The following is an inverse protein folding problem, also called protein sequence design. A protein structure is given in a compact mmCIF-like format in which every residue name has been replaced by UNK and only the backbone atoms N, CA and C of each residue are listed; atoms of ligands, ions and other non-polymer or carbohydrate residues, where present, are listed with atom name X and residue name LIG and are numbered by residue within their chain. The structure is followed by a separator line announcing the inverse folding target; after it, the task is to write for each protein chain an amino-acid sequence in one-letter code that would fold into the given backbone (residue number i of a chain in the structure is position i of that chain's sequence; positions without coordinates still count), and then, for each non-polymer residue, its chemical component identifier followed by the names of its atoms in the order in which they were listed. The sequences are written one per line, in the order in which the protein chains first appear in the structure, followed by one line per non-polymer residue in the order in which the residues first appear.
data_IF_934979651958
#
_entry.id   IF_934979651958
#
_cell.length_a   1.000
_cell.length_b   1.000
_cell.length_c   1.000
_cell.angle_alpha   90.00
_cell.angle_beta   90.00
_cell.angle_gamma   90.00
#
_symmetry.space_group_name_H-M   'P 1'
#
loop_
_entity.id
_entity.type
_entity.pdbx_description
1 polymer ?
#
# COMPACT_ATOMS: atom_id res chain seq x y z
N UNK A 1 -27.25 22.16 -25.70
CA UNK A 1 -26.52 21.16 -24.97
C UNK A 1 -26.12 22.12 -23.56
N UNK A 2 -26.43 21.94 -22.02
CA UNK A 2 -25.95 22.21 -21.08
C UNK A 2 -24.08 22.01 -20.74
N UNK A 3 -23.33 22.69 -20.93
CA UNK A 3 -21.72 22.78 -20.59
C UNK A 3 -22.14 22.04 -18.87
N UNK A 4 -21.96 21.03 -18.64
CA UNK A 4 -21.68 20.75 -17.38
C UNK A 4 -20.21 21.38 -16.61
N UNK A 5 -20.51 22.38 -16.43
CA UNK A 5 -18.71 23.08 -15.34
C UNK A 5 -18.74 22.05 -14.40
N UNK A 6 -17.68 21.03 -14.81
CA UNK A 6 -17.17 20.20 -13.38
C UNK A 6 -16.56 21.30 -12.51
N UNK A 7 -17.06 21.02 -11.43
CA UNK A 7 -16.40 21.49 -10.39
C UNK A 7 -14.77 21.51 -10.28
N UNK A 8 -14.20 22.70 -10.78
CA UNK A 8 -12.73 22.82 -10.60
C UNK A 8 -11.99 22.69 -9.56
N UNK A 9 -11.22 21.05 -9.77
CA UNK A 9 -10.80 20.71 -8.08
C UNK A 9 -10.14 21.95 -7.99
N UNK A 10 -10.03 22.81 -6.49
CA UNK A 10 -8.96 23.52 -6.29
C UNK A 10 -7.52 23.22 -6.39
N UNK A 11 -6.73 23.98 -7.11
CA UNK A 11 -5.58 23.97 -7.39
C UNK A 11 -4.73 23.29 -6.46
N UNK A 12 -4.15 22.91 -6.05
CA UNK A 12 -3.32 22.57 -5.15
C UNK A 12 -3.04 23.92 -4.54
N UNK A 13 -3.45 24.36 -3.70
CA UNK A 13 -2.58 25.62 -2.69
C UNK A 13 -1.06 25.42 -2.49
N UNK A 14 -0.67 26.10 -3.20
CA UNK A 14 1.26 25.89 -2.39
C UNK A 14 1.21 25.09 -1.07
N UNK A 15 1.50 24.25 -0.77
CA UNK A 15 1.72 23.72 0.82
C UNK A 15 2.50 24.66 1.29
N UNK A 16 1.62 25.20 2.69
CA UNK A 16 2.18 26.44 3.04
C UNK A 16 3.15 25.66 3.85
N UNK A 17 3.83 27.27 3.56
CA UNK A 17 5.47 27.42 3.83
C UNK A 17 5.48 27.63 5.62
N UNK A 18 4.45 27.05 5.80
CA UNK A 18 4.42 27.57 7.15
C UNK A 18 5.70 26.70 8.14
N UNK A 19 6.31 27.46 8.80
CA UNK A 19 7.32 27.10 10.04
C UNK A 19 6.76 25.95 10.73
N UNK A 20 7.08 24.74 10.67
CA UNK A 20 6.10 23.54 11.55
C UNK A 20 6.71 24.22 13.20
N UNK A 21 6.02 24.20 14.10
CA UNK A 21 6.41 24.78 15.61
C UNK A 21 7.19 23.50 16.09
N UNK A 22 7.75 23.22 16.92
CA UNK A 22 8.80 22.16 16.89
C UNK A 22 7.70 21.64 17.86
N UNK A 23 7.58 20.33 17.57
CA UNK A 23 7.02 19.02 18.25
C UNK A 23 7.56 18.79 19.38
N UNK A 24 7.07 18.80 20.45
CA UNK A 24 7.54 18.02 21.75
C UNK A 24 7.62 16.53 21.33
N UNK A 25 8.82 15.91 22.30
CA UNK A 25 9.76 14.70 21.71
C UNK A 25 8.92 13.20 21.47
N UNK A 26 8.01 13.01 22.41
CA UNK A 26 7.04 12.11 22.36
C UNK A 26 6.16 11.86 21.04
N UNK A 27 5.83 13.22 20.86
CA UNK A 27 5.36 13.71 19.42
C UNK A 27 5.93 13.37 17.77
N UNK A 28 7.09 13.76 18.20
CA UNK A 28 7.82 13.43 17.59
C UNK A 28 8.61 12.26 17.07
N UNK A 29 8.34 11.15 18.39
CA UNK A 29 8.83 9.31 18.12
C UNK A 29 7.79 8.87 17.82
N UNK A 30 6.17 9.24 17.76
CA UNK A 30 4.54 8.82 17.30
C UNK A 30 5.14 9.30 15.53
N UNK A 31 5.59 10.61 15.52
CA UNK A 31 5.80 11.25 13.92
C UNK A 31 6.53 10.19 12.79
N UNK A 32 7.69 9.45 13.81
CA UNK A 32 8.95 8.52 13.41
C UNK A 32 8.31 7.41 12.93
N UNK A 33 7.42 6.98 13.65
CA UNK A 33 7.09 5.32 13.41
C UNK A 33 6.25 5.68 12.24
N UNK A 34 5.22 7.06 11.76
CA UNK A 34 4.51 7.38 10.69
C UNK A 34 3.15 6.26 10.99
N UNK A 35 2.02 7.00 12.16
CA UNK A 35 0.77 6.09 12.28
C UNK A 35 -0.10 5.82 10.66
N UNK A 36 -0.05 6.93 10.23
CA UNK A 36 -0.66 7.14 8.47
C UNK A 36 -0.22 5.79 7.62
N UNK A 37 0.89 5.14 7.80
CA UNK A 37 1.65 4.29 6.86
C UNK A 37 0.63 2.79 7.23
N UNK A 38 0.34 2.94 8.71
CA UNK A 38 0.15 1.44 8.97
C UNK A 38 -0.80 0.72 8.64
N UNK A 39 -1.90 1.45 8.17
CA UNK A 39 -2.72 0.82 7.42
C UNK A 39 -2.52 0.13 5.79
N UNK A 40 -1.54 0.47 5.29
CA UNK A 40 -1.23 -0.26 4.14
C UNK A 40 -0.53 -1.69 4.58
N UNK A 41 -0.28 -2.00 5.73
CA UNK A 41 -0.21 -3.13 6.28
C UNK A 41 -0.95 -4.66 6.55
N UNK A 42 -2.79 -4.23 7.26
CA UNK A 42 -3.87 -5.18 7.28
C UNK A 42 -4.63 -4.97 6.00
N UNK A 43 -4.57 -4.00 5.43
CA UNK A 43 -5.56 -4.32 4.16
C UNK A 43 -5.15 -5.66 3.15
N UNK A 44 -3.59 -6.08 2.47
CA UNK A 44 -3.53 -6.83 1.67
C UNK A 44 -3.20 -8.28 2.58
N UNK A 45 -3.43 -8.13 3.94
CA UNK A 45 -3.05 -9.20 4.89
C UNK A 45 -4.74 -9.75 5.48
N UNK A 46 -5.72 -8.99 4.59
CA UNK A 46 -7.04 -9.17 5.22
C UNK A 46 -7.91 -9.72 4.08
N UNK A 47 -7.11 -9.18 2.68
CA UNK A 47 -7.45 -10.02 1.65
C UNK A 47 -7.79 -11.45 1.62
N UNK A 48 -6.60 -11.97 2.62
CA UNK A 48 -7.26 -13.61 2.88
C UNK A 48 -8.62 -13.79 3.49
N UNK A 49 -9.32 -13.43 3.54
CA UNK A 49 -10.73 -13.57 4.51
C UNK A 49 -11.78 -13.56 3.14
N UNK A 50 -11.45 -13.10 1.99
CA UNK A 50 -12.53 -13.53 0.58
C UNK A 50 -12.19 -14.94 0.36
N UNK A 51 -11.44 -15.52 0.94
CA UNK A 51 -11.05 -16.92 0.30
C UNK A 51 -11.43 -17.59 1.13
N UNK A 52 -12.50 -17.56 2.36
CA UNK A 52 -13.01 -18.28 3.36
C UNK A 52 -14.20 -17.80 3.60
N UNK A 53 -15.31 -18.73 3.68
CA UNK A 53 -16.77 -18.39 3.70
C UNK A 53 -17.06 -18.31 5.30
N UNK A 54 -16.51 -18.53 6.62
CA UNK A 54 -16.71 -17.81 7.67
C UNK A 54 -15.43 -17.63 8.31
N UNK A 55 -15.25 -16.80 8.88
CA UNK A 55 -14.67 -15.82 9.93
C UNK A 55 -14.77 -16.39 11.25
N UNK A 56 -13.16 -16.71 12.12
CA UNK A 56 -13.28 -17.35 13.34
C UNK A 56 -12.89 -16.33 13.87
N UNK A 57 -12.75 -15.68 15.09
CA UNK A 57 -12.73 -15.13 16.29
C UNK A 57 -11.31 -15.28 16.18
N UNK A 58 -10.88 -16.64 16.32
CA UNK A 58 -9.11 -17.10 16.04
C UNK A 58 -8.48 -16.79 14.96
N UNK A 59 -9.16 -16.93 13.95
CA UNK A 59 -8.65 -15.98 12.70
C UNK A 59 -8.23 -15.02 12.34
N UNK A 60 -9.06 -14.21 12.77
CA UNK A 60 -8.84 -13.05 12.79
C UNK A 60 -7.93 -12.55 14.39
N UNK A 61 -7.37 -13.02 15.03
CA UNK A 61 -6.25 -12.70 15.95
C UNK A 61 -5.26 -13.18 14.93
N UNK A 62 -5.02 -13.99 14.59
CA UNK A 62 -4.15 -14.38 14.06
C UNK A 62 -3.44 -13.43 12.88
N UNK A 63 -4.58 -12.98 12.07
CA UNK A 63 -4.33 -11.97 10.90
C UNK A 63 -4.07 -10.61 12.00
N UNK A 64 -4.85 -10.28 12.92
CA UNK A 64 -4.69 -9.22 13.72
C UNK A 64 -2.84 -9.23 14.15
N UNK A 65 -2.56 -10.53 14.79
CA UNK A 65 -0.96 -10.34 15.26
C UNK A 65 -0.03 -10.61 13.79
N UNK A 66 -0.54 -11.17 12.73
CA UNK A 66 0.60 -10.89 11.61
C UNK A 66 0.82 -9.45 11.21
N UNK A 67 -0.48 -9.13 11.05
CA UNK A 67 -0.51 -7.44 10.42
C UNK A 67 0.07 -6.34 11.91
N UNK A 68 0.22 -6.97 12.97
CA UNK A 68 1.08 -5.92 13.69
C UNK A 68 2.45 -6.66 13.72
N UNK A 69 3.19 -7.77 13.53
CA UNK A 69 4.30 -7.93 13.09
C UNK A 69 4.75 -6.89 11.52
N UNK A 70 3.93 -7.31 10.64
CA UNK A 70 4.23 -6.47 9.27
C UNK A 70 4.60 -4.41 9.44
N UNK A 71 3.83 -4.36 10.42
CA UNK A 71 3.55 -3.00 10.89
C UNK A 71 4.94 -2.93 11.87
N UNK A 72 5.17 -3.51 13.13
CA UNK A 72 6.50 -3.25 13.66
C UNK A 72 7.90 -3.63 12.49
N UNK A 73 7.80 -4.55 11.45
CA UNK A 73 8.64 -4.35 10.46
C UNK A 73 8.94 -3.27 9.58
N UNK A 74 8.09 -2.39 9.25
CA UNK A 74 7.72 -1.53 8.23
C UNK A 74 8.00 -0.17 9.29
N UNK A 75 7.45 -0.19 10.43
CA UNK A 75 8.52 0.86 11.64
C UNK A 75 9.90 0.81 11.77
N UNK A 76 10.58 -0.19 11.76
CA UNK A 76 12.09 -0.89 12.15
C UNK A 76 12.39 -0.06 10.86
N UNK A 77 12.14 -0.28 9.67
CA UNK A 77 12.59 0.08 8.08
C UNK A 77 12.38 1.86 7.88
N UNK A 78 11.77 2.03 8.45
CA UNK A 78 11.39 3.50 8.53
C UNK A 78 12.28 4.34 9.23
N UNK A 79 12.65 4.00 10.26
CA UNK A 79 13.61 4.46 11.51
C UNK A 79 15.03 4.37 10.92
N UNK A 80 15.33 3.24 10.15
CA UNK A 80 16.01 2.82 9.95
C UNK A 80 16.45 3.46 8.59
N UNK A 81 15.51 3.80 7.43
CA UNK A 81 15.63 4.74 6.27
C UNK A 81 15.99 6.48 6.64
N UNK A 82 15.32 6.63 8.19
CA UNK A 82 15.41 8.24 8.16
C UNK A 82 16.71 8.42 9.00
N UNK A 83 17.08 7.33 9.39
CA UNK A 83 18.30 7.37 9.87
C UNK A 83 19.97 7.66 9.17
N UNK A 84 19.74 6.55 7.50
CA UNK A 84 20.47 6.77 6.99
C UNK A 84 20.30 7.74 5.84
N UNK A 85 19.21 7.70 5.70
CA UNK A 85 19.19 9.14 4.57
C UNK A 85 18.71 10.24 5.24
N UNK A 86 18.97 10.77 6.27
CA UNK A 86 19.25 12.45 7.21
C UNK A 86 19.58 13.12 6.40
N UNK A 87 21.13 13.28 6.03
CA UNK A 87 22.04 14.02 5.60
C UNK A 87 21.55 14.88 3.87
N UNK A 88 20.51 13.46 3.14
CA UNK A 88 20.23 13.91 1.85
C UNK A 88 18.98 14.60 2.29
N UNK A 89 17.96 13.86 2.91
CA UNK A 89 16.44 14.39 3.72
C UNK A 89 16.54 15.70 4.13
N UNK A 90 17.66 16.04 4.45
CA UNK A 90 17.86 17.69 5.17
C UNK A 90 17.46 18.76 3.82
N UNK A 91 18.03 18.25 2.70
CA UNK A 91 18.43 19.14 1.36
C UNK A 91 17.33 19.23 0.43
N UNK A 92 16.02 18.49 1.13
CA UNK A 92 15.10 17.78 0.35
C UNK A 92 13.90 18.94 0.22
N UNK A 93 13.21 19.49 -0.54
CA UNK A 93 11.89 20.29 -0.05
C UNK A 93 11.19 19.81 0.82
N UNK A 94 10.82 18.56 0.97
CA UNK A 94 9.29 17.79 1.33
C UNK A 94 10.03 17.44 2.56
N UNK A 95 11.16 16.52 2.50
CA UNK A 95 12.05 15.37 3.29
C UNK A 95 12.51 16.22 4.29
N UNK A 96 13.35 17.23 4.65
CA UNK A 96 13.97 18.00 5.64
C UNK A 96 12.92 18.24 6.97
N UNK A 97 11.45 18.05 6.67
CA UNK A 97 10.69 18.24 7.56
C UNK A 97 10.28 16.99 8.86
N UNK A 98 11.33 15.76 8.42
CA UNK A 98 11.57 14.36 9.10
C UNK A 98 11.89 14.66 10.67
N UNK A 99 11.76 13.91 11.13
CA UNK A 99 11.90 14.26 13.00
C UNK A 99 13.40 14.19 12.91
N UNK A 100 14.44 13.12 12.56
CA UNK A 100 15.80 13.27 12.53
C UNK A 100 16.63 14.15 11.48
N UNK A 101 16.08 14.67 10.68
CA UNK A 101 16.32 15.28 9.39
C UNK A 101 16.63 16.91 10.11
N UNK A 102 14.79 17.15 10.64
CA UNK A 102 15.06 18.68 11.43
C UNK A 102 15.55 18.85 12.67
N UNK A 103 15.75 17.60 13.07
CA UNK A 103 16.98 17.74 14.47
C UNK A 103 15.81 17.63 15.32
N UNK A 104 14.90 17.20 15.40
CA UNK A 104 13.72 17.15 16.69
C UNK A 104 13.95 15.85 17.64
N UNK A 105 14.65 15.23 16.55
CA UNK A 105 15.16 13.85 17.33
C UNK A 105 16.81 13.54 16.86
N UNK A 106 17.44 12.94 17.83
CA UNK A 106 19.11 12.86 17.97
C UNK A 106 19.01 11.74 17.53
N UNK A 107 20.32 11.14 16.52
CA UNK A 107 20.06 9.90 15.44
C UNK A 107 20.36 9.35 16.77
N UNK A 108 20.75 8.93 17.96
CA UNK A 108 21.37 8.24 19.34
C UNK A 108 19.50 7.52 19.52
N UNK A 109 18.90 8.81 19.98
CA UNK A 109 17.35 8.44 20.16
C UNK A 109 16.85 7.49 19.03
N UNK A 110 17.09 8.10 17.84
CA UNK A 110 16.60 7.29 16.66
C UNK A 110 17.08 5.60 16.51
N UNK A 111 18.70 5.30 16.65
CA UNK A 111 19.25 4.23 17.17
C UNK A 111 18.35 3.13 18.09
N UNK A 112 18.36 3.95 19.38
CA UNK A 112 17.62 3.33 20.87
C UNK A 112 15.93 2.94 19.94
N UNK A 113 15.12 3.73 19.40
CA UNK A 113 13.83 3.31 19.13
C UNK A 113 13.91 1.95 18.14
N UNK A 114 15.20 2.01 17.28
CA UNK A 114 15.63 1.07 16.50
C UNK A 114 15.49 -0.35 17.24
N UNK A 115 16.34 -0.32 17.35
CA UNK A 115 16.58 -1.78 18.44
C UNK A 115 15.50 -1.83 19.42
N UNK A 116 14.69 -1.19 19.77
CA UNK A 116 13.74 -1.81 20.67
C UNK A 116 12.12 -2.10 19.53
N UNK A 117 12.17 -1.49 18.78
CA UNK A 117 11.34 -1.77 17.67
C UNK A 117 11.77 -3.69 17.40
N UNK A 118 13.43 -3.61 17.09
CA UNK A 118 13.90 -4.82 16.50
C UNK A 118 13.64 -5.68 17.64
N UNK A 119 13.47 -5.56 18.41
CA UNK A 119 13.56 -6.68 19.70
C UNK A 119 12.15 -7.20 20.03
N UNK A 120 11.32 -6.10 19.77
CA UNK A 120 9.56 -6.56 19.91
C UNK A 120 9.79 -7.22 18.27
N UNK A 121 10.06 -6.85 17.45
CA UNK A 121 9.57 -7.82 17.00
C UNK A 121 10.19 -9.11 16.07
N UNK A 122 11.25 -9.20 16.66
CA UNK A 122 12.04 -10.27 17.17
C UNK A 122 11.39 -11.70 18.15
N UNK A 123 10.95 -11.11 19.39
CA UNK A 123 10.02 -11.32 20.01
C UNK A 123 8.67 -12.16 19.62
N UNK A 124 8.00 -10.82 19.25
CA UNK A 124 6.88 -11.40 18.31
C UNK A 124 6.74 -12.46 17.63
N UNK A 125 8.12 -12.78 16.92
CA UNK A 125 7.97 -13.71 15.51
C UNK A 125 8.77 -14.72 16.25
N UNK A 126 9.68 -14.67 17.43
CA UNK A 126 9.42 -15.95 18.50
C UNK A 126 8.54 -16.92 18.96
N UNK A 127 7.35 -15.51 19.10
CA UNK A 127 6.30 -16.57 19.61
C UNK A 127 5.30 -16.96 18.44
N UNK A 128 5.20 -16.50 16.94
CA UNK A 128 4.34 -16.88 16.25
C UNK A 128 5.25 -17.75 15.79
N UNK A 129 4.16 -19.34 15.53
CA UNK A 129 4.64 -20.53 14.79
C UNK A 129 5.63 -19.78 13.35
N UNK A 130 6.15 -20.86 13.23
CA UNK A 130 7.78 -20.76 12.17
C UNK A 130 6.95 -20.81 10.64
N UNK A 131 6.09 -21.23 10.50
CA UNK A 131 4.98 -21.49 9.14
C UNK A 131 4.37 -20.13 8.70
N UNK A 132 3.81 -19.46 9.65
CA UNK A 132 3.63 -18.08 9.91
C UNK A 132 4.26 -16.94 9.91
N UNK A 133 5.36 -17.52 10.74
CA UNK A 133 6.29 -15.88 11.14
C UNK A 133 7.48 -15.46 10.11
N UNK A 134 7.63 -16.58 9.36
CA UNK A 134 9.00 -16.57 8.35
C UNK A 134 8.92 -15.80 6.83
N UNK A 135 7.35 -14.92 6.85
CA UNK A 135 6.87 -14.22 5.88
C UNK A 135 7.08 -12.94 6.47
N UNK A 136 7.35 -12.68 7.47
CA UNK A 136 7.79 -11.36 7.83
C UNK A 136 8.99 -11.05 8.06
N UNK A 137 9.96 -12.15 8.42
CA UNK A 137 11.42 -12.20 7.96
C UNK A 137 11.51 -12.15 6.27
N UNK A 138 11.51 -12.27 5.65
CA UNK A 138 11.45 -12.36 4.35
C UNK A 138 11.43 -11.06 3.67
N UNK A 139 10.40 -10.58 4.05
CA UNK A 139 9.49 -8.67 4.04
C UNK A 139 10.49 -7.77 4.66
N UNK A 140 11.16 -8.01 6.05
CA UNK A 140 12.65 -7.48 6.63
C UNK A 140 13.55 -7.47 5.85
N UNK A 141 13.81 -8.37 5.16
CA UNK A 141 15.31 -8.75 4.60
C UNK A 141 14.77 -7.94 2.87
N UNK A 142 13.98 -7.99 2.76
CA UNK A 142 13.35 -7.34 1.12
C UNK A 142 13.52 -5.75 1.51
N UNK A 143 13.13 -5.39 2.46
CA UNK A 143 12.77 -3.61 2.45
C UNK A 143 14.60 -3.21 3.14
N UNK A 144 15.44 -4.47 3.76
CA UNK A 144 16.52 -3.96 3.90
C UNK A 144 17.77 -3.57 2.79
N UNK A 145 17.41 -5.09 1.58
CA UNK A 145 17.84 -4.70 0.73
C UNK A 145 17.18 -3.40 -0.44
N UNK A 146 15.61 -3.37 -0.19
CA UNK A 146 15.70 -2.31 -0.93
C UNK A 146 15.55 -0.67 -0.63
N UNK A 147 16.33 -0.58 1.02
CA UNK A 147 16.81 0.95 1.37
C UNK A 147 17.92 0.96 1.51
N UNK A 148 19.27 -0.16 0.89
CA UNK A 148 20.30 -0.05 0.41
C UNK A 148 20.69 0.54 -1.19
N UNK A 149 20.00 -0.67 -1.65
CA UNK A 149 20.38 -0.77 -3.15
C UNK A 149 19.19 -0.55 -4.16
N UNK A 150 18.18 -1.84 -4.01
CA UNK A 150 17.28 -2.01 -4.86
C UNK A 150 16.17 -0.58 -5.37
N UNK A 151 16.17 0.84 -4.64
CA UNK A 151 15.82 1.41 -4.35
C UNK A 151 15.90 2.56 -5.76
N UNK A 152 17.19 2.01 -6.21
CA UNK A 152 18.30 3.01 -7.40
C UNK A 152 17.65 2.41 -8.83
N UNK A 153 17.11 1.24 -8.55
CA UNK A 153 17.22 0.52 -10.04
C UNK A 153 15.97 0.10 -10.56
N UNK A 154 15.71 1.40 -11.73
CA UNK A 154 14.25 1.50 -12.37
C UNK A 154 13.89 -0.26 -12.53
N UNK A 155 12.41 -0.27 -12.57
CA UNK A 155 11.83 -1.06 -12.43
C UNK A 155 11.73 -2.09 -11.12
N UNK A 156 13.24 -2.59 -10.70
CA UNK A 156 13.45 -3.14 -9.54
C UNK A 156 13.12 -3.26 -8.52
N UNK A 157 12.89 -1.38 -8.27
CA UNK A 157 11.98 -0.55 -6.89
C UNK A 157 10.78 -1.00 -6.97
N UNK A 158 9.91 -1.32 -8.55
CA UNK A 158 8.73 -1.16 -8.25
C UNK A 158 7.97 -2.47 -7.78
N UNK A 159 9.19 -3.75 -8.69
CA UNK A 159 8.48 -4.93 -8.01
C UNK A 159 8.85 -5.12 -6.59
N UNK A 160 9.60 -4.72 -6.04
CA UNK A 160 10.27 -5.24 -4.76
C UNK A 160 9.23 -4.23 -3.86
N UNK A 161 8.77 -3.26 -4.17
CA UNK A 161 7.62 -2.27 -3.23
C UNK A 161 6.32 -3.43 -3.24
N UNK A 162 5.65 -3.63 -4.92
CA UNK A 162 4.51 -4.89 -5.03
C UNK A 162 4.74 -5.98 -4.42
N UNK A 163 6.11 -6.56 -4.53
CA UNK A 163 6.46 -8.27 -3.80
C UNK A 163 6.02 -7.82 -2.15
N UNK A 164 6.59 -6.93 -1.79
CA UNK A 164 5.87 -6.80 -0.24
C UNK A 164 4.31 -6.22 0.38
N UNK A 165 3.26 -6.09 -1.00
CA UNK A 165 2.00 -6.34 -0.99
C UNK A 165 1.65 -7.93 -0.89
N UNK A 166 2.52 -8.33 -1.64
CA UNK A 166 2.00 -10.09 -1.84
C UNK A 166 2.63 -10.72 -1.28
N UNK A 167 3.92 -10.34 -0.55
CA UNK A 167 4.14 -10.92 1.03
C UNK A 167 3.24 -11.12 2.00
N UNK A 168 2.73 -9.53 1.90
CA UNK A 168 1.37 -9.66 3.24
C UNK A 168 0.34 -11.00 3.54
N UNK A 169 0.19 -10.42 2.04
CA UNK A 169 -1.25 -11.12 1.70
C UNK A 169 -0.95 -12.58 1.98
N UNK A 170 0.32 -13.39 1.11
CA UNK A 170 0.49 -14.95 1.79
C UNK A 170 0.78 -14.80 3.19
N UNK A 171 1.08 -14.01 3.95
CA UNK A 171 1.25 -13.92 5.13
C UNK A 171 -0.53 -13.95 5.69
N UNK A 172 -1.59 -13.43 5.22
CA UNK A 172 -2.70 -13.26 5.84
C UNK A 172 -3.39 -15.19 5.42
N UNK A 173 -2.77 -15.53 4.02
CA UNK A 173 -3.76 -16.69 3.90
C UNK A 173 -3.17 -17.97 5.00
N UNK A 174 -1.33 -17.58 5.24
CA UNK A 174 -0.73 -18.68 6.07
C UNK A 174 -1.40 -18.53 7.77
N UNK A 175 -1.50 -17.18 7.80
CA UNK A 175 -2.47 -16.84 9.06
C UNK A 175 -4.09 -18.13 9.47
N UNK A 176 -4.22 -18.09 8.06
CA UNK A 176 -6.03 -18.71 8.76
C UNK A 176 -5.61 -20.17 7.60
N UNK A 177 -4.44 -20.39 7.40
CA UNK A 177 -4.09 -21.93 6.97
C UNK A 177 -5.22 -22.07 5.71
N UNK A 178 -4.84 -21.08 4.51
CA UNK A 178 -5.79 -21.11 3.15
C UNK A 178 -4.77 -21.24 2.06
N UNK A 179 -4.83 -21.66 1.52
CA UNK A 179 -4.31 -20.87 0.15
C UNK A 179 -4.43 -20.10 -0.76
N UNK A 180 -3.54 -18.89 -1.30
CA UNK A 180 -4.09 -18.13 -2.03
C UNK A 180 -4.42 -18.56 -3.56
N UNK A 181 -4.87 -18.21 -4.16
CA UNK A 181 -5.44 -18.36 -5.76
C UNK A 181 -4.12 -17.31 -6.43
N UNK A 182 -3.76 -18.23 -7.01
CA UNK A 182 -2.73 -17.87 -8.29
C UNK A 182 -3.79 -16.60 -8.95
N UNK A 183 -4.18 -16.48 -9.68
CA UNK A 183 -5.08 -15.33 -9.90
C UNK A 183 -5.11 -13.90 -9.42
N UNK A 184 -5.42 -14.49 -8.01
CA UNK A 184 -5.60 -13.36 -6.78
C UNK A 184 -3.74 -12.75 -6.65
N UNK A 185 -2.62 -13.17 -6.48
CA UNK A 185 -1.49 -13.31 -6.19
C UNK A 185 -1.33 -12.12 -7.30
N UNK A 186 -1.65 -12.36 -8.45
CA UNK A 186 -0.87 -11.87 -10.07
C UNK A 186 -2.11 -10.62 -9.63
N UNK A 187 -3.27 -10.73 -9.87
CA UNK A 187 -3.56 -9.36 -9.56
C UNK A 187 -3.45 -8.37 -8.59
N UNK A 188 -3.14 -8.78 -7.52
CA UNK A 188 -2.96 -7.68 -6.33
C UNK A 188 -1.37 -7.47 -6.85
N UNK A 189 -0.53 -7.94 -7.18
CA UNK A 189 0.64 -7.97 -7.68
C UNK A 189 0.53 -6.57 -8.58
N UNK A 190 0.27 -6.69 -9.59
CA UNK A 190 -0.24 -5.83 -10.94
C UNK A 190 -1.18 -4.91 -10.47
N UNK A 191 -2.05 -4.49 -9.43
CA UNK A 191 -2.69 -3.06 -8.94
C UNK A 191 -1.53 -2.49 -8.76
N UNK A 192 -0.41 -3.59 -7.31
CA UNK A 192 0.28 -2.35 -6.83
C UNK A 192 1.17 -2.07 -7.38
N UNK A 193 2.02 -2.92 -8.64
CA UNK A 193 2.47 -2.18 -10.06
C UNK A 193 1.84 -0.86 -10.50
N UNK A 194 0.61 -0.85 -10.88
CA UNK A 194 -0.36 -0.02 -11.27
C UNK A 194 0.02 1.48 -10.00
N UNK A 195 -0.20 1.23 -8.88
CA UNK A 195 -0.43 2.77 -8.19
C UNK A 195 1.38 2.87 -7.73
N UNK A 196 2.65 1.97 -7.74
CA UNK A 196 3.84 2.51 -7.94
C UNK A 196 4.19 3.06 -9.11
N UNK A 197 4.25 2.66 -10.11
CA UNK A 197 4.21 3.00 -11.74
C UNK A 197 3.34 4.53 -11.70
N UNK A 198 1.59 4.46 -11.29
CA UNK A 198 1.37 5.63 -11.46
C UNK A 198 2.20 6.69 -10.85
N UNK A 199 2.40 6.79 -9.28
CA UNK A 199 3.43 7.60 -8.61
C UNK A 199 4.87 7.76 -8.91
N UNK A 200 5.56 7.39 -9.95
CA UNK A 200 6.36 7.78 -10.57
C UNK A 200 6.34 7.89 -11.78
N UNK A 201 5.29 8.00 -12.33
CA UNK A 201 4.74 9.01 -13.52
C UNK A 201 4.17 10.28 -13.36
N UNK A 202 3.68 10.14 -12.12
CA UNK A 202 3.67 11.45 -11.12
C UNK A 202 4.51 12.06 -10.68
N UNK A 203 6.13 11.83 -10.21
CA UNK A 203 7.12 11.77 -9.84
C UNK A 203 8.04 12.51 -10.87
N UNK A 204 7.80 11.88 -12.51
CA UNK A 204 8.62 12.59 -13.32
C UNK A 204 7.73 13.64 -14.03
N UNK A 205 7.01 13.60 -13.69
CA UNK A 205 5.99 15.24 -14.75
C UNK A 205 6.13 16.44 -13.87
N UNK A 206 6.24 16.47 -12.79
CA UNK A 206 6.90 16.79 -11.36
C UNK A 206 8.36 17.45 -11.68
N UNK A 207 9.30 16.98 -12.61
CA UNK A 207 10.50 17.55 -12.99
C UNK A 207 11.64 16.97 -11.43
N UNK A 208 10.59 15.80 -10.77
CA UNK A 208 11.47 15.68 -9.44
C UNK A 208 12.66 13.96 -9.79
N UNK A 209 13.41 13.94 -11.14
CA UNK A 209 14.27 13.51 -11.45
C UNK A 209 15.64 14.00 -11.09
N UNK A 210 15.64 14.91 -10.80
CA UNK A 210 16.72 15.44 -9.83
C UNK A 210 17.23 15.00 -8.38
N UNK A 211 16.54 14.54 -7.65
CA UNK A 211 16.15 13.52 -6.65
C UNK A 211 16.01 12.60 -6.05
N UNK A 212 16.01 11.96 -7.44
CA UNK A 212 15.71 10.48 -7.45
C UNK A 212 16.26 9.60 -8.45
N UNK A 213 17.25 8.85 -8.27
CA UNK A 213 18.30 8.03 -9.42
C UNK A 213 17.57 7.29 -10.43
N UNK A 214 16.50 6.41 -10.25
CA UNK A 214 15.69 5.59 -10.42
C UNK A 214 14.75 6.11 -11.20
N UNK A 215 14.44 7.34 -11.11
CA UNK A 215 13.82 8.11 -12.44
C UNK A 215 14.65 7.95 -13.93
N UNK A 216 15.53 7.99 -13.63
CA UNK A 216 16.49 7.98 -14.94
C UNK A 216 16.29 7.35 -15.81
N UNK A 217 15.85 5.54 -15.69
CA UNK A 217 15.39 4.74 -16.30
C UNK A 217 14.13 4.66 -16.84
N UNK A 218 13.14 5.78 -16.88
CA UNK A 218 11.79 6.24 -16.82
C UNK A 218 11.56 7.33 -17.77
N UNK A 219 10.49 7.04 -19.30
CA UNK A 219 9.87 8.09 -19.53
C UNK A 219 7.98 8.07 -19.35
N UNK A 220 7.64 9.06 -19.59
CA UNK A 220 5.96 9.02 -19.41
C UNK A 220 5.06 7.84 -20.62
N UNK A 221 6.25 7.88 -21.58
CA UNK A 221 5.67 6.56 -22.35
C UNK A 221 5.44 5.83 -22.15
N UNK A 222 6.56 5.11 -21.88
CA UNK A 222 6.79 3.94 -20.68
C UNK A 222 6.30 3.26 -19.56
N UNK A 223 6.21 4.48 -19.09
CA UNK A 223 5.49 4.77 -17.56
C UNK A 223 3.93 4.51 -17.99
N UNK A 224 3.41 4.98 -18.96
CA UNK A 224 1.93 4.82 -19.37
C UNK A 224 1.36 3.53 -19.95
N UNK A 225 2.78 2.96 -20.60
CA UNK A 225 2.12 1.60 -21.30
C UNK A 225 2.45 0.56 -19.53
N UNK A 226 3.38 0.69 -19.05
CA UNK A 226 3.35 -0.41 -17.89
C UNK A 226 2.30 -0.47 -16.90
N UNK A 227 1.54 0.86 -16.76
CA UNK A 227 0.65 1.25 -16.27
C UNK A 227 -0.73 0.73 -16.44
N UNK A 228 -1.32 0.70 -17.90
CA UNK A 228 -2.29 0.13 -18.51
C UNK A 228 -1.79 -1.69 -18.50
N UNK A 229 -0.84 -2.03 -18.95
CA UNK A 229 -0.83 -3.50 -18.92
C UNK A 229 -1.11 -3.72 -17.11
N UNK A 230 -0.58 -2.99 -16.34
CA UNK A 230 -0.39 -3.42 -14.76
C UNK A 230 -2.21 -3.37 -14.63
N UNK A 231 -2.80 -2.46 -15.17
CA UNK A 231 -4.38 -1.94 -15.03
C UNK A 231 -4.93 -3.51 -15.57
N UNK A 232 -4.63 -3.88 -17.04
CA UNK A 232 -5.42 -4.51 -17.59
C UNK A 232 -5.20 -6.29 -17.15
N UNK A 233 -3.70 -6.29 -16.52
CA UNK A 233 -2.98 -7.85 -15.87
C UNK A 233 -4.35 -7.93 -14.36
N UNK A 234 -4.01 -6.62 -13.45
CA UNK A 234 -4.98 -6.32 -12.06
C UNK A 234 -6.56 -6.95 -12.90
N UNK A 235 -6.95 -5.79 -14.00
CA UNK A 235 -8.82 -6.32 -13.57
C UNK A 235 -8.74 -8.30 -14.37
N UNK A 236 -7.95 -8.20 -15.35
CA UNK A 236 -8.50 -9.78 -15.95
C UNK A 236 -7.97 -10.75 -14.45
N UNK A 237 -6.97 -10.66 -13.76
CA UNK A 237 -6.43 -11.49 -13.03
C UNK A 237 -7.64 -11.43 -11.30
N UNK A 238 -8.38 -10.24 -11.32
CA UNK A 238 -9.45 -9.98 -10.53
C UNK A 238 -10.94 -10.99 -11.45
N UNK A 239 -10.98 -10.97 -12.33
CA UNK A 239 -11.75 -11.57 -13.16
C UNK A 239 -12.13 -13.23 -12.78
N UNK A 240 -10.52 -13.61 -13.40
CA UNK A 240 -10.42 -15.39 -13.03
C UNK A 240 -10.76 -15.49 -11.99
N UNK A 241 -10.20 -14.68 -10.71
CA UNK A 241 -10.16 -14.79 -9.25
C UNK A 241 -11.50 -15.53 -8.76
N UNK A 242 -12.54 -15.02 -9.20
CA UNK A 242 -13.73 -14.69 -8.63
C UNK A 242 -14.44 -16.17 -8.53
N UNK A 243 -14.60 -16.91 -10.04
CA UNK A 243 -14.80 -18.19 -10.06
C UNK A 243 -14.45 -19.26 -10.08
N UNK A 244 -13.06 -19.19 -9.66
CA UNK A 244 -11.81 -20.01 -9.14
C UNK A 244 -12.03 -20.40 -8.05
N UNK A 245 -12.38 -18.90 -6.99
CA UNK A 245 -11.84 -19.06 -5.47
C UNK A 245 -13.42 -18.68 -4.85
N UNK A 246 -13.95 -18.44 -5.01
CA UNK A 246 -15.30 -17.88 -4.58
C UNK A 246 -16.14 -18.67 -4.61
N UNK A 247 -16.26 -19.49 -3.03
CA UNK A 247 -17.73 -20.50 -2.62
C UNK A 247 -19.04 -19.84 -2.72
N UNK A 248 -19.20 -19.15 -3.31
CA UNK A 248 -21.18 -18.90 -3.18
C UNK A 248 -22.06 -19.46 -3.08
N UNK A 249 -23.07 -18.67 -2.12
CA UNK A 249 -24.03 -19.40 -1.61
C UNK A 249 -25.54 -19.10 -2.60
N UNK A 250 -25.05 -18.26 -3.58
CA UNK A 250 -26.20 -17.18 -4.02
C UNK A 250 -25.59 -17.24 -5.40
N UNK A 251 -26.61 -16.86 -6.37
CA UNK A 251 -26.47 -16.79 -7.75
C UNK A 251 -25.25 -16.45 -8.42
N UNK A 252 -24.10 -16.93 -9.10
CA UNK A 252 -22.89 -16.73 -8.70
C UNK A 252 -22.42 -15.48 -10.18
N UNK A 253 -23.62 -15.55 -11.21
CA UNK A 253 -23.61 -14.13 -12.13
C UNK A 253 -23.44 -12.83 -11.41
N UNK A 254 -24.40 -12.55 -10.77
CA UNK A 254 -25.02 -10.80 -9.90
C UNK A 254 -23.95 -10.59 -9.35
N UNK A 255 -23.33 -11.61 -8.33
CA UNK A 255 -22.22 -10.99 -7.80
C UNK A 255 -20.71 -10.79 -8.74
N UNK A 256 -20.55 -11.56 -9.24
CA UNK A 256 -19.39 -11.56 -10.37
C UNK A 256 -19.55 -10.23 -10.90
N UNK A 257 -20.47 -10.03 -11.58
CA UNK A 257 -20.80 -8.57 -12.64
C UNK A 257 -20.86 -7.41 -11.32
N UNK A 258 -21.27 -7.01 -10.54
CA UNK A 258 -21.40 -6.38 -9.29
C UNK A 258 -19.90 -5.98 -8.94
N UNK A 259 -19.77 -7.26 -8.69
CA UNK A 259 -17.99 -7.04 -7.75
C UNK A 259 -17.06 -6.51 -8.80
N UNK A 260 -16.97 -7.07 -10.35
CA UNK A 260 -16.05 -6.47 -11.46
C UNK A 260 -16.27 -5.19 -11.57
N UNK A 261 -17.71 -4.77 -11.49
CA UNK A 261 -18.12 -3.73 -12.00
C UNK A 261 -17.43 -2.24 -11.04
N UNK A 262 -17.50 -2.36 -9.72
CA UNK A 262 -16.37 -1.88 -8.80
C UNK A 262 -14.77 -1.84 -8.76
N UNK A 263 -14.55 -3.08 -9.43
CA UNK A 263 -13.05 -2.94 -9.56
C UNK A 263 -12.44 -2.49 -10.89
N UNK A 264 -13.27 -2.66 -11.92
CA UNK A 264 -13.16 -1.66 -12.95
C UNK A 264 -13.01 -0.33 -13.18
N UNK A 265 -14.19 0.14 -12.15
CA UNK A 265 -14.51 1.67 -11.99
C UNK A 265 -13.46 2.07 -11.28
N UNK A 266 -12.80 1.38 -9.71
CA UNK A 266 -12.15 1.95 -9.25
C UNK A 266 -10.75 2.32 -10.07
N UNK A 267 -10.03 1.10 -10.81
CA UNK A 267 -9.36 1.17 -11.96
C UNK A 267 -9.01 2.32 -13.03
N UNK A 268 -10.30 2.47 -13.32
CA UNK A 268 -10.53 3.77 -14.55
C UNK A 268 -10.42 4.99 -13.92
N UNK A 269 -11.08 5.47 -12.67
CA UNK A 269 -11.13 6.47 -11.09
C UNK A 269 -10.19 6.97 -11.55
N UNK A 270 -9.12 5.83 -11.11
CA UNK A 270 -7.43 5.88 -10.35
C UNK A 270 -6.52 6.43 -11.84
N UNK A 271 -7.36 5.53 -12.79
CA UNK A 271 -6.44 6.29 -14.22
C UNK A 271 -6.48 7.58 -14.50
N UNK A 272 -7.95 8.43 -14.50
CA UNK A 272 -8.52 8.97 -14.74
C UNK A 272 -7.78 10.46 -13.87
N UNK A 273 -7.86 10.10 -13.05
CA UNK A 273 -7.18 11.02 -11.32
C UNK A 273 -5.53 10.94 -11.82
N UNK A 274 -4.71 10.00 -12.33
CA UNK A 274 -3.29 10.18 -12.69
C UNK A 274 -3.35 11.07 -14.05
N UNK A 275 -3.77 10.58 -15.48
CA UNK A 275 -3.69 11.28 -16.18
C UNK A 275 -4.31 12.80 -16.32
N UNK A 276 -5.18 13.06 -16.08
CA UNK A 276 -6.53 14.07 -16.25
C UNK A 276 -6.35 14.99 -15.12
N UNK A 277 -6.18 14.65 -13.74
CA UNK A 277 -6.18 15.37 -12.69
C UNK A 277 -4.45 15.75 -12.10
N UNK A 278 -4.00 15.58 -12.60
CA UNK A 278 -2.29 16.01 -12.44
C UNK A 278 -1.96 15.34 -11.64
N UNK A 279 -2.88 14.34 -11.58
CA UNK A 279 -2.42 13.44 -10.03
C UNK A 279 -0.99 12.31 -9.84
N UNK A 280 -0.08 13.20 -9.57
CA UNK A 280 1.30 12.24 -8.66
C UNK A 280 1.94 12.36 -7.65
N UNK A 281 0.73 12.46 -6.76
CA UNK A 281 0.68 12.36 -5.36
C UNK A 281 0.77 10.79 -4.68
N UNK A 282 1.08 10.69 -3.44
CA UNK A 282 0.94 9.48 -2.74
C UNK A 282 -0.44 8.98 -2.96
N UNK A 283 -0.51 7.53 -3.76
CA UNK A 283 -1.41 7.17 -4.28
C UNK A 283 -2.57 6.68 -3.07
N UNK A 284 -1.96 6.00 -1.91
CA UNK A 284 -2.59 5.79 -0.89
C UNK A 284 -3.62 6.77 -0.21
N UNK A 285 -3.00 8.19 0.06
CA UNK A 285 -3.53 9.50 -0.36
C UNK A 285 -5.50 9.97 -1.30
N UNK A 286 -4.60 9.50 -2.19
CA UNK A 286 -5.70 9.67 -3.84
C UNK A 286 -6.95 8.68 -3.37
N UNK A 287 -6.31 7.56 -3.19
CA UNK A 287 -7.42 6.57 -2.58
C UNK A 287 -8.35 6.88 -1.91
N UNK A 288 -7.99 7.31 -0.27
CA UNK A 288 -8.25 7.98 1.12
C UNK A 288 -9.21 9.24 0.76
N UNK A 289 -9.26 9.89 -0.19
CA UNK A 289 -9.52 11.64 -0.93
C UNK A 289 -10.59 11.70 -2.07
N UNK A 290 -10.73 10.49 -2.57
CA UNK A 290 -11.10 10.90 -3.90
C UNK A 290 -12.67 9.98 -3.20
N UNK A 291 -13.60 10.66 -3.29
CA UNK A 291 -15.15 9.99 -3.14
C UNK A 291 -15.78 8.93 -3.50
N UNK A 292 -15.66 9.24 -5.04
CA UNK A 292 -15.82 8.36 -6.14
C UNK A 292 -15.38 6.95 -5.70
N UNK A 293 -14.14 7.04 -5.14
CA UNK A 293 -13.21 5.69 -5.01
C UNK A 293 -13.73 5.02 -3.70
N UNK A 294 -13.70 5.86 -2.87
CA UNK A 294 -14.23 5.17 -1.39
C UNK A 294 -15.58 4.89 -1.54
N UNK A 295 -16.29 5.32 -2.08
CA UNK A 295 -18.13 4.63 -2.52
C UNK A 295 -17.98 3.62 -3.34
N UNK A 296 -17.08 3.34 -3.91
CA UNK A 296 -16.85 1.94 -4.73
C UNK A 296 -16.24 0.84 -3.76
N UNK A 297 -15.22 1.76 -3.14
CA UNK A 297 -14.47 0.36 -2.13
C UNK A 297 -15.61 -0.34 -0.94
N UNK A 298 -16.76 0.82 -0.21
CA UNK A 298 -17.90 0.56 0.61
C UNK A 298 -18.53 -0.41 -0.08
N UNK A 299 -19.59 0.27 -1.53
CA UNK A 299 -20.03 -0.75 -2.15
C UNK A 299 -20.05 -2.04 -2.44
N UNK A 300 -18.54 -2.24 -3.08
CA UNK A 300 -17.41 -3.85 -3.32
C UNK A 300 -17.74 -4.54 -2.10
N UNK A 301 -17.12 -3.62 -0.94
CA UNK A 301 -17.03 -4.33 0.85
C UNK A 301 -18.09 -4.87 0.59
N UNK A 302 -19.23 -4.09 1.03
CA UNK A 302 -21.12 -4.69 1.11
C UNK A 302 -21.70 -6.24 0.60
N UNK A 303 -21.17 -5.71 -1.03
CA UNK A 303 -21.16 -6.98 -1.86
C UNK A 303 -20.30 -8.37 -1.37
N UNK A 304 -19.06 -7.73 -1.00
CA UNK A 304 -18.46 -9.80 -0.48
C UNK A 304 -19.44 -9.75 0.53
N UNK A 305 -19.21 -8.74 1.47
CA UNK A 305 -19.50 -9.24 2.98
C UNK A 305 -21.02 -9.99 2.30
N UNK A 306 -21.99 -9.55 1.70
CA UNK A 306 -23.48 -9.87 2.11
C UNK A 306 -23.51 -11.16 1.09
N UNK A 307 -22.52 -11.28 0.24
CA UNK A 307 -22.61 -12.65 -0.52
C UNK A 307 -21.75 -13.78 0.31
N UNK A 308 -21.08 -13.33 1.01
CA UNK A 308 -20.07 -14.35 2.04
C UNK A 308 -20.76 -14.86 3.27
N UNK A 309 -21.31 -13.96 3.32
CA UNK A 309 -22.50 -14.34 5.20
C UNK A 309 -23.96 -15.20 4.75
N UNK A 310 -24.48 -14.98 3.73
CA UNK A 310 -25.67 -15.54 3.11
C UNK A 310 -27.00 -14.91 3.82
N UNK A 311 -26.27 -13.37 4.10
CA UNK A 311 -27.45 -12.37 4.39
C UNK A 311 -28.70 -12.31 3.12
N UNK A 312 -29.65 -12.27 3.60
CA UNK A 312 -30.66 -11.92 1.71
C UNK A 312 -30.32 -10.56 1.81
N UNK A 313 -30.11 -10.21 0.56
CA UNK A 313 -30.93 -9.53 -0.24
C UNK A 313 -32.31 -9.25 -0.48
N UNK A 314 -32.96 -8.60 0.77
CA UNK A 314 -34.21 -8.00 0.82
C UNK A 314 -34.32 -6.48 -0.10
#
# INVERSE_FOLDING_TARGET
MPTFDLPTLPAESPEESGSHPPRNRTRALLTLCRPYQWLKNPIPITLSLISVPHWTFSALIRLFTIAALFTLASIAVYILNDILDRDRDRQHPKKRYRPIAAGEITPRAGWILFVTVCVLLCAGVGLTPLERGWLVCVYAVLNLAYSFRLKHIPLVEAFVVATGFVLRMLAGYAAIASRPSPWLLISVLAGCLLLVLGKRRGELADGAAKHRPALGGYSVQLLDQLILMSATLSAVGYMLFLPSSVSLSHDPAVFILLSVSCAVFAIFRYLQLLVVGGGGGDPSRTLIRDRPLIVSGVVWTTIVVVFHTGLPVN
#
